data_IF_407754661723
#
_entry.id   IF_407754661723
#
_cell.length_a   1.000
_cell.length_b   1.000
_cell.length_c   1.000
_cell.angle_alpha   90.00
_cell.angle_beta   90.00
_cell.angle_gamma   90.00
#
_symmetry.space_group_name_H-M   'P 1'
#
loop_
_entity.id
_entity.type
_entity.pdbx_description
1 polymer ?
#
# COMPACT_ATOMS: atom_id res chain seq x y z
N UNK A 1 -4.05 41.43 -83.49
CA UNK A 1 -3.72 42.06 -82.26
C UNK A 1 -3.88 40.75 -80.85
N UNK A 2 -3.20 39.91 -80.76
CA UNK A 2 -3.45 39.17 -79.63
C UNK A 2 -2.91 38.94 -78.36
N UNK A 3 -4.32 39.26 -77.19
CA UNK A 3 -3.25 39.12 -75.96
C UNK A 3 -2.95 38.15 -75.09
N UNK A 4 -1.80 37.98 -74.65
CA UNK A 4 -1.40 36.48 -74.25
C UNK A 4 -1.97 36.37 -72.57
N UNK A 5 -2.98 35.91 -72.04
CA UNK A 5 -3.13 35.56 -70.95
C UNK A 5 -2.43 35.26 -70.11
N UNK A 6 -1.91 35.44 -69.28
CA UNK A 6 -1.02 35.48 -68.11
C UNK A 6 -1.74 33.55 -66.99
N UNK A 7 -0.77 32.71 -67.11
CA UNK A 7 -1.03 31.89 -66.24
C UNK A 7 -0.68 32.00 -64.66
N UNK A 8 -0.86 31.78 -63.72
CA UNK A 8 -1.20 31.57 -62.17
C UNK A 8 -0.79 30.68 -61.90
N UNK A 9 0.22 30.41 -60.82
CA UNK A 9 0.55 29.29 -60.85
C UNK A 9 0.49 28.54 -59.26
N UNK A 10 -0.77 27.39 -59.07
CA UNK A 10 -1.54 27.28 -58.22
C UNK A 10 -0.16 26.71 -57.15
N UNK A 11 -0.28 27.23 -56.20
CA UNK A 11 0.61 26.25 -55.14
C UNK A 11 0.10 25.94 -54.19
N UNK A 12 0.15 24.41 -54.10
CA UNK A 12 -0.42 22.85 -53.84
C UNK A 12 0.49 23.04 -52.03
N UNK A 13 -0.48 23.59 -51.24
CA UNK A 13 -0.14 23.37 -49.75
C UNK A 13 -0.54 22.10 -49.22
N UNK A 14 1.07 21.05 -49.44
CA UNK A 14 0.85 20.02 -48.28
C UNK A 14 0.99 19.99 -46.93
N UNK A 15 -0.37 19.90 -46.59
CA UNK A 15 -0.25 19.99 -44.96
C UNK A 15 -0.09 18.59 -44.63
N UNK A 16 1.48 18.81 -43.95
CA UNK A 16 2.01 17.60 -42.89
C UNK A 16 1.39 17.55 -41.92
N UNK A 17 0.55 16.38 -41.45
CA UNK A 17 -0.04 15.83 -40.16
C UNK A 17 0.76 15.24 -39.80
N UNK A 18 1.44 16.00 -38.56
CA UNK A 18 2.61 15.13 -37.79
C UNK A 18 1.66 14.84 -36.86
N UNK A 19 1.09 13.42 -36.70
CA UNK A 19 1.02 12.46 -36.17
C UNK A 19 1.73 12.22 -35.40
N UNK A 20 1.71 13.09 -34.05
CA UNK A 20 2.27 12.49 -32.36
C UNK A 20 1.56 11.87 -31.96
N UNK A 21 2.70 10.52 -32.59
CA UNK A 21 2.39 8.98 -31.53
C UNK A 21 2.30 9.54 -30.03
N UNK A 22 1.58 10.15 -29.34
CA UNK A 22 1.93 9.74 -27.37
C UNK A 22 2.10 8.50 -27.02
N UNK A 23 3.12 7.88 -27.55
CA UNK A 23 3.46 6.44 -26.40
C UNK A 23 3.05 7.06 -25.34
N UNK A 24 1.66 6.63 -24.77
CA UNK A 24 1.35 6.60 -23.18
C UNK A 24 2.48 5.73 -22.65
N UNK A 25 3.78 5.86 -22.29
CA UNK A 25 4.33 4.70 -21.47
C UNK A 25 3.40 4.64 -19.95
N UNK A 26 2.85 3.24 -20.35
CA UNK A 26 2.43 2.73 -19.17
C UNK A 26 3.13 2.30 -18.31
N UNK A 27 3.27 2.91 -17.16
CA UNK A 27 4.51 3.22 -16.09
C UNK A 27 4.72 1.68 -15.64
N UNK A 28 5.22 0.82 -16.09
CA UNK A 28 5.88 -0.55 -15.73
C UNK A 28 5.66 -1.01 -14.18
N UNK A 29 4.82 -1.66 -13.99
CA UNK A 29 5.21 -2.52 -12.55
C UNK A 29 6.18 -2.67 -12.21
N UNK A 30 6.82 -2.70 -11.21
CA UNK A 30 8.53 -2.80 -10.90
C UNK A 30 8.23 -4.45 -10.87
N UNK A 31 9.19 -5.18 -11.47
CA UNK A 31 9.20 -6.98 -11.34
C UNK A 31 9.21 -7.11 -9.94
N UNK A 32 10.50 -6.56 -8.91
CA UNK A 32 10.66 -7.19 -8.08
C UNK A 32 9.78 -6.43 -6.50
N UNK A 33 8.09 -5.81 -7.22
CA UNK A 33 7.26 -5.37 -6.35
C UNK A 33 6.31 -6.26 -7.12
N UNK A 34 6.82 -7.28 -8.19
CA UNK A 34 5.30 -8.41 -8.54
C UNK A 34 5.46 -9.59 -8.15
N UNK A 35 7.00 -10.04 -7.60
CA UNK A 35 7.98 -11.16 -6.70
C UNK A 35 7.29 -11.21 -5.56
N UNK A 36 7.52 -9.91 -4.78
CA UNK A 36 7.05 -9.87 -3.31
C UNK A 36 5.96 -10.25 -3.10
N UNK A 37 4.60 -9.15 -4.29
CA UNK A 37 3.56 -10.01 -3.53
C UNK A 37 2.75 -10.94 -4.22
N UNK A 38 3.83 -12.00 -4.94
CA UNK A 38 3.03 -13.33 -5.22
C UNK A 38 3.39 -13.41 -4.20
N UNK A 39 4.57 -13.92 -3.44
CA UNK A 39 5.34 -14.83 -2.65
C UNK A 39 3.66 -14.48 -0.98
N UNK A 40 3.51 -13.28 -1.10
CA UNK A 40 1.91 -13.37 -0.30
C UNK A 40 0.65 -13.68 -1.17
N UNK A 41 0.41 -13.89 -2.01
CA UNK A 41 -0.50 -14.81 -2.77
C UNK A 41 -1.10 -13.58 -4.00
N UNK A 42 -0.61 -12.90 -4.19
CA UNK A 42 -1.45 -11.91 -5.61
C UNK A 42 -2.32 -12.72 -6.30
N UNK A 43 -1.40 -13.55 -7.13
CA UNK A 43 -1.94 -14.53 -8.33
C UNK A 43 -3.44 -14.97 -7.72
N UNK A 44 -3.95 -14.81 -6.33
CA UNK A 44 -5.16 -15.72 -5.79
C UNK A 44 -6.33 -14.11 -5.73
N UNK A 45 -5.19 -12.96 -5.21
CA UNK A 45 -6.13 -12.10 -4.24
C UNK A 45 -7.56 -11.47 -4.88
N UNK A 46 -7.70 -11.49 -6.45
CA UNK A 46 -8.95 -11.89 -6.97
C UNK A 46 -10.44 -12.61 -6.58
N UNK A 47 -9.74 -13.64 -5.72
CA UNK A 47 -10.76 -15.21 -5.40
C UNK A 47 -11.19 -14.44 -3.86
N UNK A 48 -10.59 -13.52 -3.64
CA UNK A 48 -10.36 -12.60 -1.90
C UNK A 48 -11.56 -11.74 -1.94
N UNK A 49 -13.01 -11.82 -1.81
CA UNK A 49 -14.21 -10.64 -1.65
C UNK A 49 -14.13 -10.02 -0.18
N UNK A 50 -13.74 -10.41 1.39
CA UNK A 50 -12.91 -9.69 2.01
C UNK A 50 -12.25 -10.09 2.88
N UNK A 51 -11.73 -9.07 3.66
CA UNK A 51 -10.40 -9.37 4.99
C UNK A 51 -11.02 -8.38 6.21
N UNK A 52 -11.25 -9.05 7.24
CA UNK A 52 -10.93 -8.99 8.42
C UNK A 52 -10.07 -9.06 9.22
N UNK A 53 -9.67 -7.88 10.00
CA UNK A 53 -8.68 -8.01 11.06
C UNK A 53 -8.59 -7.13 12.16
N UNK A 54 -7.90 -7.34 13.37
CA UNK A 54 -7.98 -6.40 14.54
C UNK A 54 -6.10 -5.78 14.29
N UNK A 55 -6.28 -4.65 13.94
CA UNK A 55 -4.69 -4.10 14.60
C UNK A 55 -4.72 -3.46 15.70
N UNK A 56 -3.31 -3.64 16.10
CA UNK A 56 -2.79 -3.74 17.91
C UNK A 56 -1.50 -3.02 17.84
N UNK A 57 -1.49 -1.99 18.18
CA UNK A 57 -0.07 -1.05 18.64
C UNK A 57 0.15 -1.27 20.47
N UNK A 58 1.30 -1.60 20.62
CA UNK A 58 2.06 -1.80 21.74
C UNK A 58 2.96 -0.72 22.02
N UNK A 59 2.74 0.29 22.72
CA UNK A 59 4.19 1.30 23.05
C UNK A 59 4.27 1.42 24.30
N UNK A 60 5.24 2.16 25.18
CA UNK A 60 5.50 1.98 26.44
C UNK A 60 4.17 2.90 26.57
N UNK A 61 3.61 2.72 28.01
CA UNK A 61 2.21 3.07 28.68
C UNK A 61 1.15 3.89 27.58
N UNK A 62 1.06 3.18 26.38
CA UNK A 62 -0.04 3.26 25.73
C UNK A 62 -0.84 2.05 24.38
N UNK A 63 -1.61 1.32 24.78
CA UNK A 63 -2.44 0.46 23.51
C UNK A 63 -2.83 1.05 23.13
N UNK A 64 -3.43 0.48 21.77
CA UNK A 64 -4.22 1.02 20.42
C UNK A 64 -5.17 -0.09 20.28
N UNK A 65 -5.87 -0.29 19.32
CA UNK A 65 -6.70 -1.55 18.70
C UNK A 65 -7.94 -1.13 17.81
N UNK A 66 -7.96 -1.54 16.38
CA UNK A 66 -8.56 -1.16 15.54
C UNK A 66 -8.87 -2.35 15.01
N UNK A 67 -9.97 -2.99 14.86
CA UNK A 67 -10.94 -3.57 14.22
C UNK A 67 -11.14 -3.42 12.79
N UNK A 68 -11.31 -3.81 12.06
CA UNK A 68 -11.38 -3.76 10.55
C UNK A 68 -12.23 -4.61 9.70
N UNK A 69 -13.11 -4.20 8.55
CA UNK A 69 -13.89 -5.20 7.58
C UNK A 69 -13.32 -4.67 6.28
N UNK A 70 -12.61 -5.34 5.89
CA UNK A 70 -12.63 -4.16 3.66
C UNK A 70 -13.12 -5.46 3.32
N UNK A 71 -13.43 -4.45 2.06
CA UNK A 71 -13.68 -5.24 0.55
C UNK A 71 -12.95 -4.54 0.18
N UNK A 72 -11.60 -5.33 -0.86
CA UNK A 72 -10.93 -4.41 -1.63
C UNK A 72 -11.53 -4.44 -3.05
N UNK A 73 -12.22 -5.24 -3.30
CA UNK A 73 -12.66 -4.38 -5.03
C UNK A 73 -14.20 -3.65 -5.00
N UNK A 74 -14.78 -3.07 -3.89
CA UNK A 74 -15.76 -2.67 -4.01
C UNK A 74 -15.35 -0.78 -2.87
N UNK A 75 -13.72 -1.11 -2.23
CA UNK A 75 -13.47 -0.46 -1.33
C UNK A 75 -14.34 0.09 -0.12
N UNK A 76 -15.48 -0.92 0.35
CA UNK A 76 -16.11 -0.67 1.13
C UNK A 76 -15.48 -1.11 2.68
N UNK A 77 -14.99 -0.18 3.27
CA UNK A 77 -14.57 -0.50 4.94
C UNK A 77 -15.52 -0.39 6.09
N UNK A 78 -15.66 -1.01 7.09
CA UNK A 78 -16.32 -1.27 8.34
C UNK A 78 -14.98 -0.37 9.40
N UNK A 79 -15.10 0.19 10.72
CA UNK A 79 -14.83 0.40 11.74
C UNK A 79 -15.36 0.06 12.78
N UNK A 80 -14.35 -0.81 13.81
CA UNK A 80 -14.52 -0.99 15.26
C UNK A 80 -13.25 -0.25 16.22
N UNK A 81 -13.41 0.56 17.12
CA UNK A 81 -12.77 1.29 17.53
C UNK A 81 -13.39 1.58 18.66
N UNK A 82 -12.08 3.30 19.47
CA UNK A 82 -12.85 3.85 20.70
C UNK A 82 -12.66 5.41 20.33
N UNK A 83 -12.95 6.23 20.94
CA UNK A 83 -12.83 7.54 20.49
C UNK A 83 -11.56 8.14 21.19
N UNK A 84 -11.65 9.44 21.86
CA UNK A 84 -10.52 9.82 23.05
C UNK A 84 -11.14 9.40 23.85
N UNK A 85 -12.40 9.44 24.22
CA UNK A 85 -13.06 9.35 25.51
C UNK A 85 -13.47 8.19 25.80
N UNK A 86 -12.80 6.87 24.95
CA UNK A 86 -13.10 5.52 25.01
C UNK A 86 -14.35 4.91 24.95
N UNK A 87 -15.13 5.67 24.11
CA UNK A 87 -16.28 5.07 23.79
C UNK A 87 -16.93 4.44 22.60
N UNK A 88 -17.27 3.58 22.34
CA UNK A 88 -17.38 2.49 21.40
C UNK A 88 -17.78 3.53 19.99
N UNK A 89 -17.15 3.31 18.83
CA UNK A 89 -17.32 3.58 17.15
C UNK A 89 -17.54 2.87 16.22
N UNK A 90 -18.38 3.32 16.12
CA UNK A 90 -18.44 1.89 14.92
C UNK A 90 -19.24 2.49 13.51
N UNK A 91 -18.22 2.57 12.05
CA UNK A 91 -18.56 3.19 11.31
C UNK A 91 -18.85 2.33 9.86
N UNK A 92 -18.85 2.94 9.06
CA UNK A 92 -19.16 1.98 7.25
C UNK A 92 -18.67 3.03 6.38
N UNK A 93 -18.04 2.90 5.56
CA UNK A 93 -17.94 3.89 4.36
C UNK A 93 -17.45 3.13 3.29
N UNK A 94 -17.27 3.99 2.26
CA UNK A 94 -16.49 3.95 0.88
C UNK A 94 -15.63 4.59 0.45
N UNK A 95 -14.65 4.40 0.19
CA UNK A 95 -13.41 5.06 0.26
C UNK A 95 -13.67 5.91 -0.53
N UNK A 96 -13.83 5.61 -2.03
CA UNK A 96 -14.08 6.23 -3.54
C UNK A 96 -14.96 7.54 -3.16
N UNK A 97 -15.88 7.27 -1.85
CA UNK A 97 -17.18 8.43 -1.99
C UNK A 97 -17.24 8.98 -0.39
N UNK A 98 -15.76 8.99 -0.27
CA UNK A 98 -15.79 10.32 0.67
C UNK A 98 -15.69 11.30 0.71
N UNK A 99 -16.12 11.73 0.13
CA UNK A 99 -16.29 13.43 -0.31
C UNK A 99 -17.75 13.81 0.77
N UNK A 100 -18.37 12.73 0.84
CA UNK A 100 -19.93 12.86 0.94
C UNK A 100 -19.56 12.39 2.45
N UNK A 101 -18.80 12.14 3.05
CA UNK A 101 -18.70 11.37 4.50
C UNK A 101 -18.34 12.40 5.56
N UNK A 102 -18.78 12.62 6.64
CA UNK A 102 -18.26 13.69 7.79
C UNK A 102 -16.94 13.37 8.01
N UNK A 103 -16.62 14.69 8.64
CA UNK A 103 -15.06 15.21 8.88
C UNK A 103 -14.78 13.86 9.35
N UNK A 104 -15.23 13.14 10.40
CA UNK A 104 -13.96 12.22 10.97
C UNK A 104 -14.20 10.70 10.61
N UNK A 105 -15.13 10.67 9.55
CA UNK A 105 -14.71 9.66 8.91
C UNK A 105 -13.50 10.03 7.79
N UNK A 106 -13.49 11.00 7.10
CA UNK A 106 -12.63 11.30 5.99
C UNK A 106 -11.15 12.12 6.63
N UNK A 107 -10.83 12.68 8.11
CA UNK A 107 -9.78 13.39 8.01
C UNK A 107 -9.28 12.10 9.20
N UNK A 108 -9.93 11.46 10.18
CA UNK A 108 -9.66 10.54 10.60
C UNK A 108 -9.72 9.09 10.90
N UNK A 109 -11.10 8.17 10.35
CA UNK A 109 -10.91 7.17 10.58
C UNK A 109 -10.21 6.47 8.98
N UNK A 110 -10.15 7.12 7.94
CA UNK A 110 -9.52 6.54 6.56
C UNK A 110 -8.14 6.53 6.66
N UNK A 111 -7.71 7.88 7.57
CA UNK A 111 -6.17 7.77 7.45
C UNK A 111 -6.15 6.68 8.52
N UNK A 112 -6.71 6.38 9.52
CA UNK A 112 -6.16 5.31 10.75
C UNK A 112 -6.41 3.75 9.57
N UNK A 113 -7.39 3.59 8.70
CA UNK A 113 -7.51 2.30 7.99
C UNK A 113 -6.53 2.18 7.02
N UNK A 114 -5.63 3.64 6.78
CA UNK A 114 -5.06 3.71 5.38
C UNK A 114 -3.16 2.93 6.39
N UNK A 115 -3.17 3.45 7.59
CA UNK A 115 -2.38 3.48 8.01
C UNK A 115 -1.98 1.52 8.84
N UNK A 116 -3.78 1.20 9.14
CA UNK A 116 -3.02 -0.42 9.53
C UNK A 116 -2.94 -0.90 8.93
N UNK A 117 -3.79 -0.69 7.71
CA UNK A 117 -3.65 -1.54 6.12
C UNK A 117 -2.45 -1.75 5.67
N UNK A 118 -1.63 -0.59 5.87
CA UNK A 118 -0.20 -0.52 5.36
C UNK A 118 0.62 -1.73 6.19
N UNK A 119 0.73 -1.45 7.17
CA UNK A 119 1.30 -2.39 8.18
C UNK A 119 0.86 -4.35 8.06
N UNK A 120 -0.26 -4.43 7.60
CA UNK A 120 -0.71 -5.79 6.84
C UNK A 120 -0.64 -6.42 5.84
N UNK A 121 -0.91 -5.60 4.66
CA UNK A 121 -0.97 -5.91 3.80
C UNK A 121 0.19 -4.98 2.58
N UNK A 122 1.34 -4.77 3.08
CA UNK A 122 2.36 -3.64 2.12
C UNK A 122 2.84 -4.63 1.37
N UNK A 123 3.08 -5.99 1.07
CA UNK A 123 3.54 -6.84 0.04
C UNK A 123 2.29 -6.65 -0.96
N UNK A 124 1.10 -6.09 -0.71
CA UNK A 124 0.50 -5.78 -1.80
C UNK A 124 0.27 -4.36 -2.35
N UNK A 125 0.74 -3.44 -1.46
CA UNK A 125 0.75 -2.16 -1.84
C UNK A 125 1.58 -1.99 -2.84
N UNK A 126 3.29 -2.04 -2.15
CA UNK A 126 4.10 -2.50 -3.16
C UNK A 126 3.81 -2.32 -4.69
N UNK A 127 3.03 -3.85 -4.57
CA UNK A 127 3.20 -4.10 -5.97
C UNK A 127 1.76 -3.24 -6.86
N UNK A 128 0.52 -2.49 -6.29
CA UNK A 128 -0.18 -1.60 -6.58
C UNK A 128 0.23 -0.11 -6.88
N UNK A 129 0.80 -0.04 -6.36
CA UNK A 129 1.45 1.70 -5.88
C UNK A 129 2.74 1.85 -6.77
N UNK A 130 3.75 0.67 -6.98
CA UNK A 130 4.84 0.88 -8.20
C UNK A 130 4.32 1.69 -9.08
N UNK A 131 3.52 1.61 -9.90
CA UNK A 131 3.57 2.86 -10.90
C UNK A 131 3.49 4.09 -10.39
N UNK A 132 3.11 4.56 -9.15
CA UNK A 132 3.24 5.74 -8.51
C UNK A 132 4.42 5.84 -7.86
N UNK A 133 4.81 5.08 -7.03
CA UNK A 133 5.94 4.91 -6.16
C UNK A 133 7.29 4.39 -6.81
N UNK A 134 8.60 5.17 -6.34
CA UNK A 134 10.29 4.60 -6.73
C UNK A 134 10.53 3.31 -5.95
N UNK A 135 10.78 2.13 -6.68
CA UNK A 135 10.71 1.23 -5.95
C UNK A 135 12.31 -0.08 -6.97
N UNK A 136 13.01 0.12 -5.61
CA UNK A 136 14.42 -0.02 -6.56
C UNK A 136 15.07 -1.04 -4.98
N UNK A 137 15.99 -2.26 -6.46
CA UNK A 137 16.83 -3.09 -5.20
C UNK A 137 18.18 -2.43 -5.24
N UNK A 138 18.26 -2.69 -3.69
CA UNK A 138 19.23 -2.35 -3.30
C UNK A 138 20.55 -3.02 -3.16
N UNK A 139 20.69 -4.65 -3.76
CA UNK A 139 21.00 -5.59 -3.26
C UNK A 139 20.88 -6.21 -2.15
N UNK A 140 21.67 -6.91 -1.34
CA UNK A 140 21.59 -8.08 -0.17
C UNK A 140 22.82 -6.72 0.75
N UNK A 141 22.10 -7.00 1.57
CA UNK A 141 21.99 -6.17 3.44
C UNK A 141 21.97 -6.70 4.63
N UNK A 142 22.83 -6.44 5.36
CA UNK A 142 22.84 -6.65 6.46
C UNK A 142 21.13 -6.46 7.17
N UNK A 143 20.47 -7.28 8.00
CA UNK A 143 19.71 -6.76 8.43
C UNK A 143 19.43 -5.56 9.94
N UNK A 144 18.71 -4.98 10.11
CA UNK A 144 18.76 -3.69 10.93
C UNK A 144 18.62 -4.44 12.40
N UNK A 145 17.72 -5.32 12.51
CA UNK A 145 17.28 -5.93 13.84
C UNK A 145 18.16 -7.50 14.40
N UNK A 146 18.22 -8.15 13.16
CA UNK A 146 18.65 -9.36 13.59
C UNK A 146 20.12 -10.14 13.22
N UNK A 147 20.56 -11.21 12.82
CA UNK A 147 21.71 -11.73 12.28
C UNK A 147 21.29 -11.80 10.71
N UNK A 148 22.20 -11.77 10.05
CA UNK A 148 22.03 -12.11 8.48
C UNK A 148 21.52 -11.45 7.59
N UNK A 149 20.99 -11.30 6.35
CA UNK A 149 21.13 -10.51 5.51
C UNK A 149 19.29 -11.19 4.88
N UNK A 150 19.42 -9.84 3.71
CA UNK A 150 18.35 -9.86 2.90
C UNK A 150 18.70 -8.59 2.25
N UNK A 151 17.78 -9.06 0.88
CA UNK A 151 17.78 -8.24 -0.42
C UNK A 151 17.02 -6.69 0.10
N UNK A 152 17.87 -5.88 -0.07
CA UNK A 152 16.92 -4.80 0.24
C UNK A 152 16.77 -3.81 -0.96
N UNK A 153 14.86 -4.13 -0.51
CA UNK A 153 14.12 -3.28 -1.61
C UNK A 153 13.33 -1.60 -0.75
N UNK A 154 14.02 -0.89 -1.67
CA UNK A 154 13.55 0.66 -0.98
C UNK A 154 12.15 0.88 -2.08
N UNK A 155 10.88 1.27 -1.49
CA UNK A 155 9.91 1.88 -1.66
C UNK A 155 9.74 3.27 -1.32
N UNK A 156 9.94 4.22 -2.23
CA UNK A 156 9.62 5.74 -2.10
C UNK A 156 8.41 5.91 -2.45
N UNK A 157 7.93 6.67 -2.22
CA UNK A 157 6.18 7.89 -1.81
C UNK A 157 6.49 8.80 -2.35
N UNK A 158 6.31 9.60 -3.87
CA UNK A 158 6.34 11.01 -4.20
C UNK A 158 5.89 11.96 -3.61
N UNK A 159 5.74 12.73 -3.48
CA UNK A 159 5.17 13.99 -2.71
C UNK A 159 3.45 14.03 -2.67
N UNK A 160 2.44 13.69 -2.16
CA UNK A 160 1.13 13.39 -2.00
C UNK A 160 0.60 12.16 -1.77
N UNK A 161 -0.76 11.92 -1.71
CA UNK A 161 -1.57 11.01 -1.02
C UNK A 161 -1.74 11.06 0.64
N UNK A 162 -1.77 9.55 1.01
CA UNK A 162 -1.52 9.46 2.29
C UNK A 162 -0.20 9.36 2.94
N UNK A 163 0.69 9.10 2.36
CA UNK A 163 2.36 8.75 3.02
C UNK A 163 3.11 9.43 1.89
N UNK A 164 2.99 11.17 1.84
CA UNK A 164 3.85 11.86 1.33
C UNK A 164 5.21 12.30 1.67
N UNK A 165 6.16 11.43 0.71
CA UNK A 165 7.70 11.68 0.83
C UNK A 165 8.22 10.06 1.83
N UNK A 166 7.65 9.22 2.39
CA UNK A 166 7.39 8.46 3.16
C UNK A 166 8.43 7.24 2.24
N UNK A 167 9.26 6.76 2.66
CA UNK A 167 10.74 5.56 2.24
C UNK A 167 10.08 4.36 2.94
N UNK A 168 10.31 3.07 2.46
CA UNK A 168 9.56 1.86 3.26
C UNK A 168 11.05 1.00 2.42
N UNK A 169 12.03 0.21 3.85
CA UNK A 169 12.96 -0.38 3.61
C UNK A 169 12.49 -1.96 3.66
N UNK A 170 12.05 -2.80 2.38
CA UNK A 170 12.32 -4.16 3.14
C UNK A 170 13.21 -4.88 3.21
N UNK A 171 13.57 -5.95 4.06
CA UNK A 171 14.57 -6.98 4.12
C UNK A 171 14.08 -8.36 3.44
N UNK A 172 13.96 -8.93 2.22
CA UNK A 172 13.50 -9.63 1.34
C UNK A 172 14.55 -10.89 1.32
N UNK A 173 13.76 -12.02 1.88
CA UNK A 173 14.51 -13.30 2.13
C UNK A 173 14.55 -13.74 0.74
N UNK A 174 15.02 -15.09 0.54
CA UNK A 174 15.37 -15.79 -0.86
C UNK A 174 13.95 -16.16 -0.96
N UNK A 175 13.04 -16.62 -0.17
CA UNK A 175 11.71 -17.03 -0.32
C UNK A 175 10.62 -15.93 -0.80
N UNK A 176 11.09 -14.74 -1.12
CA UNK A 176 10.30 -13.96 -1.63
C UNK A 176 9.67 -12.97 -0.36
N UNK A 177 9.99 -13.55 1.41
CA UNK A 177 8.80 -12.66 2.30
C UNK A 177 9.97 -11.71 2.92
N UNK A 178 9.20 -11.20 3.29
CA UNK A 178 10.08 -9.76 3.89
C UNK A 178 10.28 -10.27 5.98
N UNK A 179 12.24 -9.68 6.17
CA UNK A 179 12.52 -10.73 7.76
C UNK A 179 11.58 -9.59 8.11
N UNK A 180 12.50 -8.34 8.05
CA UNK A 180 12.71 -6.66 8.54
C UNK A 180 12.25 -5.73 7.40
N UNK A 181 12.05 -4.28 8.12
CA UNK A 181 11.17 -3.45 7.93
C UNK A 181 11.52 -2.26 8.11
N UNK A 182 11.85 -1.24 7.52
CA UNK A 182 12.63 0.25 8.04
C UNK A 182 11.16 0.61 7.80
N UNK A 183 10.55 1.50 7.99
CA UNK A 183 9.75 2.55 7.92
C UNK A 183 10.29 4.33 8.14
N UNK A 184 10.81 5.06 7.27
CA UNK A 184 11.27 6.61 6.75
C UNK A 184 9.99 7.33 7.01
N UNK A 185 9.81 8.41 8.21
CA UNK A 185 8.65 9.37 7.62
C UNK A 185 9.13 10.57 6.61
N UNK A 186 8.54 10.32 5.38
CA UNK A 186 8.57 11.37 4.49
C UNK A 186 7.85 13.16 5.32
N UNK A 187 7.07 13.11 5.59
CA UNK A 187 6.19 14.45 5.94
C UNK A 187 6.85 14.92 7.76
N UNK A 188 7.42 15.89 8.41
CA UNK A 188 8.30 15.89 9.70
C UNK A 188 6.93 16.53 10.20
N UNK A 189 5.66 17.00 9.73
CA UNK A 189 4.50 17.30 10.41
C UNK A 189 3.29 16.24 10.46
N UNK A 190 3.70 15.14 9.88
CA UNK A 190 3.02 14.00 10.11
C UNK A 190 3.01 13.37 12.21
N UNK A 191 2.05 13.26 12.62
CA UNK A 191 1.76 12.64 14.28
C UNK A 191 2.63 11.33 14.30
N UNK A 192 2.96 10.18 12.78
CA UNK A 192 4.16 8.94 13.27
C UNK A 192 5.02 9.25 13.65
N UNK A 193 5.47 8.48 13.86
CA UNK A 193 7.24 8.21 14.47
C UNK A 193 8.25 8.43 13.09
N UNK A 194 9.11 9.19 13.16
CA UNK A 194 10.26 9.53 12.04
C UNK A 194 10.61 8.08 11.51
N UNK A 195 10.94 7.50 12.38
CA UNK A 195 11.49 6.20 11.91
C UNK A 195 11.03 5.26 12.99
N UNK A 196 10.56 3.53 12.54
CA UNK A 196 9.85 2.74 11.91
C UNK A 196 11.04 1.52 12.55
N UNK A 197 11.51 0.59 12.71
CA UNK A 197 12.49 -0.53 12.73
C UNK A 197 11.65 -1.52 13.10
N UNK A 198 11.31 -3.37 12.36
CA UNK A 198 10.25 -4.17 12.89
C UNK A 198 10.88 -5.31 12.42
N UNK A 199 10.62 -5.76 12.77
CA UNK A 199 10.72 -7.49 12.37
C UNK A 199 9.46 -7.43 11.63
N UNK A 200 9.68 -8.28 10.29
CA UNK A 200 8.27 -9.33 9.60
C UNK A 200 7.77 -10.27 10.17
N UNK A 201 7.54 -10.97 10.83
CA UNK A 201 7.13 -12.23 11.26
C UNK A 201 5.78 -12.78 11.79
N UNK A 202 5.74 -13.73 12.62
CA UNK A 202 4.22 -14.12 12.74
C UNK A 202 3.39 -14.75 12.00
N UNK A 203 4.09 -15.39 10.22
CA UNK A 203 3.53 -15.61 9.43
C UNK A 203 2.34 -16.79 9.45
N UNK A 204 1.09 -16.26 8.76
CA UNK A 204 0.23 -16.95 8.77
C UNK A 204 -0.44 -16.93 7.39
N UNK A 205 -1.45 -17.94 7.24
CA UNK A 205 -1.75 -18.01 6.01
C UNK A 205 -3.60 -18.25 6.22
N UNK A 206 -4.92 -17.63 5.88
CA UNK A 206 -5.84 -17.42 5.11
C UNK A 206 -6.46 -17.63 4.07
N UNK A 207 -7.02 -18.84 3.47
CA UNK A 207 -7.30 -18.95 2.64
C UNK A 207 -5.81 -19.08 1.46
N UNK A 208 -6.01 -18.37 0.51
CA UNK A 208 -4.83 -18.56 -0.74
C UNK A 208 -3.92 -17.19 0.05
N UNK A 209 -4.16 -16.39 0.91
CA UNK A 209 -3.20 -15.62 1.31
C UNK A 209 -2.17 -15.91 2.53
N UNK A 210 -0.86 -15.02 2.53
CA UNK A 210 0.12 -15.06 3.51
C UNK A 210 -0.11 -13.53 3.91
N UNK A 211 0.08 -13.62 5.86
CA UNK A 211 -0.22 -12.62 6.33
C UNK A 211 1.11 -12.47 7.64
N UNK A 212 2.11 -11.54 7.37
CA UNK A 212 2.88 -11.47 8.44
C UNK A 212 1.90 -10.77 9.71
N UNK A 213 1.75 -11.13 10.91
CA UNK A 213 1.12 -10.97 11.88
C UNK A 213 1.29 -10.12 13.25
N UNK A 214 3.40 -10.25 13.24
CA UNK A 214 3.67 -10.07 14.74
C UNK A 214 4.94 -8.65 14.03
N UNK A 215 5.47 -7.79 14.47
CA UNK A 215 5.78 -6.81 13.85
C UNK A 215 6.79 -6.23 15.33
N UNK A 216 8.23 -6.48 15.63
CA UNK A 216 8.25 -6.21 17.00
C UNK A 216 9.83 -5.37 16.56
N UNK A 217 10.31 -4.57 17.52
CA UNK A 217 11.35 -3.60 17.09
C UNK A 217 11.26 -1.86 18.37
N UNK A 218 11.64 -1.37 17.48
CA UNK A 218 11.86 0.34 17.88
C UNK A 218 11.01 1.15 17.37
N UNK A 219 10.25 2.09 17.56
CA UNK A 219 9.77 3.30 16.88
C UNK A 219 10.48 4.41 17.81
N UNK A 220 11.16 5.49 16.55
CA UNK A 220 11.94 6.28 17.26
C UNK A 220 12.90 6.12 18.47
N UNK A 221 13.36 5.08 18.39
CA UNK A 221 14.15 4.34 19.93
C UNK A 221 13.74 3.42 20.96
N UNK A 222 12.73 3.78 20.60
CA UNK A 222 11.37 3.55 21.40
C UNK A 222 10.97 1.87 21.83
N UNK A 223 10.69 1.04 22.45
CA UNK A 223 9.91 -0.42 21.98
C UNK A 223 8.21 0.18 20.88
N UNK A 224 8.49 -1.27 20.50
CA UNK A 224 6.99 -0.72 19.49
C UNK A 224 6.72 -2.50 19.37
N UNK A 225 5.60 -2.94 19.05
CA UNK A 225 5.15 -3.86 18.83
C UNK A 225 3.73 -3.98 17.82
N UNK A 226 3.83 -4.17 16.58
CA UNK A 226 2.66 -4.17 15.79
C UNK A 226 2.13 -5.49 15.55
N UNK A 227 1.02 -5.58 16.31
CA UNK A 227 0.52 -7.22 15.77
C UNK A 227 -1.16 -7.46 15.37
N UNK A 228 -1.41 -8.27 14.58
CA UNK A 228 -2.85 -8.62 13.77
C UNK A 228 -3.06 -9.73 14.62
N UNK A 229 -4.98 -9.57 15.46
CA UNK A 229 -5.09 -10.70 15.56
C UNK A 229 -6.44 -10.57 14.88
N UNK A 230 -7.44 -11.94 14.77
CA UNK A 230 -9.16 -11.64 14.04
C UNK A 230 -8.47 -11.99 12.81
N UNK A 231 -7.60 -12.12 12.09
CA UNK A 231 -7.09 -12.06 10.65
C UNK A 231 -7.76 -13.11 10.17
N UNK A 232 -8.53 -13.12 9.26
CA UNK A 232 -9.64 -13.67 8.06
C UNK A 232 -9.79 -13.63 6.79
N UNK A 233 -9.98 -14.43 6.11
CA UNK A 233 -10.40 -13.92 4.31
C UNK A 233 -11.91 -14.79 4.24
N UNK A 234 -12.63 -13.91 3.21
CA UNK A 234 -13.62 -14.33 2.81
C UNK A 234 -14.05 -14.63 1.25
N UNK A 235 -14.09 -15.68 1.15
CA UNK A 235 -13.45 -16.09 -0.02
C UNK A 235 -15.16 -15.54 -1.30
N UNK A 236 -14.50 -14.76 -2.77
CA UNK A 236 -15.98 -14.62 -3.51
C UNK A 236 -17.11 -16.52 -3.68
N UNK A 237 -18.04 -15.45 -3.12
CA UNK A 237 -18.99 -16.62 -3.33
C UNK A 237 -18.94 -17.63 -2.32
N UNK A 238 -18.28 -17.56 -0.91
CA UNK A 238 -18.22 -18.18 0.24
C UNK A 238 -19.12 -17.27 1.00
N UNK A 239 -19.92 -18.17 2.38
CA UNK A 239 -20.21 -17.52 3.18
C UNK A 239 -19.69 -17.65 4.51
N UNK A 240 -18.67 -18.79 4.32
CA UNK A 240 -17.68 -18.70 5.21
C UNK A 240 -16.09 -18.14 5.43
N UNK A 241 -15.68 -17.84 6.46
CA UNK A 241 -14.54 -17.33 6.99
C UNK A 241 -13.00 -18.00 7.46
N UNK A 242 -12.14 -18.20 6.46
CA UNK A 242 -11.29 -18.64 6.50
C UNK A 242 -9.95 -17.89 7.53
N UNK A 243 -10.14 -18.37 9.05
CA UNK A 243 -9.41 -17.20 9.81
C UNK A 243 -7.71 -18.07 9.43
N UNK A 244 -7.04 -17.17 9.60
CA UNK A 244 -5.36 -16.88 9.90
C UNK A 244 -4.40 -18.17 10.88
N UNK A 245 -3.94 -19.10 10.74
CA UNK A 245 -3.33 -20.19 11.32
C UNK A 245 -1.78 -20.37 10.83
#
# INVERSE_FOLDING_TARGET
MAKFGRLTPIRFLVLGVLVLAATSWAQKRSPIAEQIAKAYGLDSLGQVEAIRYTFNLELPGRNVSHSWFWEPKTGKISYEGKDKDGKPVKVTFVQSELKGDSPVVKDKIDWLFVNDNYWLVFPFHVYWDSPGAEVQEMGVQKLPLGKGSGKLVKVQYPKGGYTPGDTWDMYVGSDGRIKEFVYHRGNPKSPVPGIVIVTWAGYKKAGPLLFSTDHRGTADGKPVRISFSNVAVKLVGSDTWINAQ
#
